data_IF_907744198702
#
_entry.id   IF_907744198702
#
_cell.length_a   1.000
_cell.length_b   1.000
_cell.length_c   1.000
_cell.angle_alpha   90.00
_cell.angle_beta   90.00
_cell.angle_gamma   90.00
#
_symmetry.space_group_name_H-M   'P 1'
#
loop_
_entity.id
_entity.type
_entity.pdbx_description
1 polymer ?
#
# COMPACT_ATOMS: atom_id res chain seq x y z
N UNK A 1 -26.97 -13.55 73.78
CA UNK A 1 -26.18 -12.57 73.10
C UNK A 1 -24.88 -13.06 72.93
N UNK A 2 -24.47 -12.99 71.17
CA UNK A 2 -23.56 -13.72 70.71
C UNK A 2 -22.71 -12.13 70.12
N UNK A 3 -21.13 -11.81 70.58
CA UNK A 3 -20.81 -10.47 70.53
C UNK A 3 -19.85 -10.81 68.86
N UNK A 4 -19.97 -9.57 68.58
CA UNK A 4 -19.52 -9.32 66.82
C UNK A 4 -18.18 -9.32 67.06
N UNK A 5 -16.98 -9.03 65.71
CA UNK A 5 -15.78 -8.76 66.12
C UNK A 5 -15.67 -7.11 65.97
N UNK A 6 -16.30 -6.47 65.73
CA UNK A 6 -16.84 -5.26 65.62
C UNK A 6 -17.16 -4.77 67.19
N UNK A 7 -17.60 -5.09 68.06
CA UNK A 7 -17.79 -5.06 69.42
C UNK A 7 -16.83 -4.83 70.06
N UNK A 8 -15.71 -6.02 69.44
CA UNK A 8 -14.81 -6.34 70.22
C UNK A 8 -13.68 -5.07 70.28
N UNK A 9 -13.58 -4.64 68.93
CA UNK A 9 -12.48 -3.48 69.14
C UNK A 9 -13.25 -2.04 69.53
N UNK A 10 -15.01 -2.02 69.80
CA UNK A 10 -15.25 -1.11 70.40
C UNK A 10 -15.12 -0.92 71.59
N UNK A 11 -15.11 -2.04 72.30
CA UNK A 11 -14.86 -2.04 73.84
C UNK A 11 -13.76 -2.17 74.38
N UNK A 12 -12.44 -2.38 73.46
CA UNK A 12 -11.44 -2.50 73.76
C UNK A 12 -10.95 -0.89 73.09
N UNK A 13 -11.90 -0.13 72.64
CA UNK A 13 -11.12 1.23 72.37
C UNK A 13 -12.07 2.31 73.85
N UNK A 14 -13.11 1.58 73.99
CA UNK A 14 -13.91 2.03 75.66
C UNK A 14 -12.97 1.88 76.29
N UNK A 15 -12.25 0.77 76.72
CA UNK A 15 -11.29 0.46 78.07
C UNK A 15 -9.76 1.08 77.90
N UNK A 16 -9.47 1.37 76.59
CA UNK A 16 -8.24 2.44 76.77
C UNK A 16 -8.83 4.17 76.75
N UNK A 17 -9.72 4.23 76.20
CA UNK A 17 -10.17 6.00 76.28
C UNK A 17 -10.59 5.71 77.94
N UNK A 18 -10.93 4.77 78.88
CA UNK A 18 -11.16 5.31 80.68
C UNK A 18 -9.96 5.00 81.40
N UNK A 19 -9.00 3.80 80.49
CA UNK A 19 -7.79 3.79 81.21
C UNK A 19 -6.62 3.83 80.07
N UNK A 20 -6.35 4.67 80.08
CA UNK A 20 -5.23 4.88 78.86
C UNK A 20 -3.92 4.12 79.31
N UNK A 21 -3.07 3.02 78.33
CA UNK A 21 -2.04 2.23 78.77
C UNK A 21 -0.61 3.58 78.84
N UNK A 22 -0.19 3.56 80.30
CA UNK A 22 0.68 4.11 80.72
C UNK A 22 1.99 3.50 80.38
N UNK A 23 2.22 2.42 80.58
CA UNK A 23 3.11 1.06 80.74
C UNK A 23 3.66 0.39 79.63
N UNK A 24 4.21 0.22 79.46
CA UNK A 24 4.49 -1.45 78.23
C UNK A 24 3.60 -2.64 79.08
N UNK A 25 3.23 -2.81 80.45
CA UNK A 25 2.47 -4.24 80.78
C UNK A 25 1.43 -4.00 80.71
N UNK A 26 0.47 -2.63 80.51
CA UNK A 26 -0.56 -1.99 80.28
C UNK A 26 -1.37 -2.35 78.92
N UNK A 27 -0.43 -2.09 77.90
CA UNK A 27 -0.50 -2.56 76.84
C UNK A 27 -0.43 -4.35 76.44
N UNK A 28 0.46 -5.20 77.22
CA UNK A 28 0.71 -6.37 76.83
C UNK A 28 -0.57 -7.25 77.14
N UNK A 29 -1.06 -5.91 78.76
CA UNK A 29 -2.21 -6.90 79.59
C UNK A 29 -3.80 -6.69 78.50
N UNK A 30 -3.85 -5.48 77.68
CA UNK A 30 -4.84 -4.83 77.07
C UNK A 30 -4.54 -6.17 75.51
N UNK A 31 -3.67 -6.36 74.93
CA UNK A 31 -3.54 -7.75 73.78
C UNK A 31 -3.89 -8.58 74.22
N UNK A 32 -3.36 -9.30 75.42
CA UNK A 32 -4.03 -10.27 76.28
C UNK A 32 -5.22 -10.49 76.45
N UNK A 33 -5.66 -9.43 76.85
CA UNK A 33 -7.56 -9.35 76.60
C UNK A 33 -8.14 -9.52 75.74
N UNK A 34 -7.44 -8.97 74.19
CA UNK A 34 -8.14 -8.64 73.04
C UNK A 34 -7.96 -10.25 72.73
N UNK A 35 -6.80 -11.08 72.72
CA UNK A 35 -6.70 -12.49 72.46
C UNK A 35 -7.55 -13.31 73.05
N UNK A 36 -7.99 -12.95 74.49
CA UNK A 36 -8.73 -13.86 75.19
C UNK A 36 -10.25 -13.99 74.68
N UNK A 37 -10.65 -12.42 74.44
CA UNK A 37 -11.95 -12.00 73.73
C UNK A 37 -12.15 -12.82 72.75
N UNK A 38 -11.17 -12.75 71.38
CA UNK A 38 -10.71 -13.37 70.05
C UNK A 38 -11.46 -14.67 69.97
N UNK A 39 -10.56 -15.25 71.22
CA UNK A 39 -10.74 -17.08 71.21
C UNK A 39 -11.86 -17.30 71.20
N UNK A 40 -12.94 -16.55 72.50
CA UNK A 40 -14.14 -17.01 72.85
C UNK A 40 -15.58 -16.13 71.80
N UNK A 41 -15.22 -15.67 71.13
CA UNK A 41 -15.87 -15.07 69.94
C UNK A 41 -16.04 -16.23 68.58
N UNK A 42 -17.44 -15.95 67.98
CA UNK A 42 -17.29 -16.68 66.61
C UNK A 42 -16.94 -15.74 65.38
N UNK A 43 -15.70 -16.28 65.00
CA UNK A 43 -14.88 -15.46 63.69
C UNK A 43 -15.60 -15.82 62.47
N UNK A 44 -17.03 -14.77 62.49
CA UNK A 44 -17.78 -14.58 60.87
C UNK A 44 -16.57 -13.50 60.25
N UNK A 45 -16.02 -14.00 58.88
CA UNK A 45 -15.14 -13.08 58.45
C UNK A 45 -15.83 -11.98 57.93
N UNK A 46 -15.16 -10.73 57.93
CA UNK A 46 -15.92 -9.18 57.60
C UNK A 46 -16.31 -9.19 56.25
N UNK A 47 -16.86 -8.27 55.60
CA UNK A 47 -17.05 -8.37 54.77
C UNK A 47 -15.56 -7.62 53.70
N UNK A 48 -14.94 -7.48 54.41
CA UNK A 48 -13.54 -6.76 53.79
C UNK A 48 -12.69 -8.15 53.64
N UNK A 49 -12.46 -9.18 53.91
CA UNK A 49 -11.72 -10.01 53.51
C UNK A 49 -11.86 -11.15 52.50
N UNK A 50 -13.60 -11.16 52.14
CA UNK A 50 -14.44 -11.04 50.63
C UNK A 50 -14.05 -10.50 49.61
N UNK A 51 -14.21 -9.10 49.31
CA UNK A 51 -13.86 -8.29 49.07
C UNK A 51 -12.11 -8.40 48.59
N UNK A 52 -11.54 -8.89 49.45
CA UNK A 52 -9.83 -8.38 48.71
C UNK A 52 -9.74 -10.30 48.47
N UNK A 53 -10.51 -10.98 48.79
CA UNK A 53 -10.27 -12.57 47.55
C UNK A 53 -10.91 -12.46 46.40
N UNK A 54 -12.04 -12.13 46.10
CA UNK A 54 -12.74 -11.15 44.52
C UNK A 54 -11.57 -10.28 43.83
N UNK A 55 -10.91 -8.93 44.49
CA UNK A 55 -9.78 -8.58 43.74
C UNK A 55 -8.95 -9.36 43.46
N UNK A 56 -8.65 -10.40 44.34
CA UNK A 56 -7.04 -10.85 43.88
C UNK A 56 -7.57 -11.89 42.90
N UNK A 57 -8.75 -13.06 42.92
CA UNK A 57 -9.24 -13.27 41.86
C UNK A 57 -9.43 -12.89 40.69
N UNK A 58 -10.13 -11.22 40.65
CA UNK A 58 -9.88 -10.43 39.63
C UNK A 58 -8.73 -10.22 38.85
N UNK A 59 -7.54 -10.08 39.66
CA UNK A 59 -6.16 -9.82 39.39
C UNK A 59 -5.45 -10.90 38.25
N UNK A 60 -5.80 -11.98 39.66
CA UNK A 60 -5.17 -13.28 38.85
C UNK A 60 -5.62 -13.78 37.09
N UNK A 61 -7.08 -13.90 37.11
CA UNK A 61 -7.48 -13.43 35.68
C UNK A 61 -6.82 -13.27 34.78
N UNK A 62 -7.05 -11.48 34.64
CA UNK A 62 -6.37 -10.57 34.71
C UNK A 62 -5.01 -10.53 34.13
N UNK A 63 -4.09 -11.25 35.15
CA UNK A 63 -2.74 -11.38 34.64
C UNK A 63 -2.39 -12.44 33.91
N UNK A 64 -3.39 -13.90 33.83
CA UNK A 64 -3.39 -14.82 33.00
C UNK A 64 -3.98 -14.42 31.76
N UNK A 65 -5.20 -13.97 31.35
CA UNK A 65 -5.22 -13.11 30.07
C UNK A 65 -4.31 -12.85 29.36
N UNK A 66 -3.48 -11.84 30.14
CA UNK A 66 -2.62 -10.84 29.70
C UNK A 66 -1.12 -11.52 29.23
N UNK A 67 -1.15 -12.49 29.70
CA UNK A 67 0.39 -14.22 29.65
C UNK A 67 -0.36 -14.28 28.20
N UNK A 68 -1.20 -14.73 27.99
CA UNK A 68 -2.12 -15.20 26.57
C UNK A 68 -1.85 -14.28 25.87
N UNK A 69 -2.17 -13.28 25.99
CA UNK A 69 -2.15 -12.19 24.72
C UNK A 69 -0.81 -11.78 24.71
N UNK A 70 -0.08 -11.29 25.58
CA UNK A 70 1.33 -11.12 25.17
C UNK A 70 2.25 -12.30 24.54
N UNK A 71 1.52 -13.73 24.74
CA UNK A 71 2.07 -15.12 23.43
C UNK A 71 1.88 -15.08 21.56
N UNK A 72 0.44 -14.90 22.33
CA UNK A 72 -0.27 -15.01 20.85
C UNK A 72 -0.55 -14.06 20.38
N UNK A 73 -0.26 -12.46 20.44
CA UNK A 73 -1.12 -11.06 19.74
C UNK A 73 0.13 -11.17 19.04
N UNK A 74 1.56 -11.02 19.16
CA UNK A 74 2.36 -11.21 17.86
C UNK A 74 2.46 -12.22 17.05
N UNK A 75 2.15 -13.58 16.90
CA UNK A 75 1.70 -14.72 16.20
C UNK A 75 1.01 -14.07 15.08
N UNK A 76 -0.40 -13.79 15.83
CA UNK A 76 -1.77 -13.70 15.00
C UNK A 76 -1.28 -12.24 14.08
N UNK A 77 -0.45 -11.15 14.93
CA UNK A 77 -0.44 -10.19 14.20
C UNK A 77 0.70 -10.15 12.93
N UNK A 78 1.67 -10.86 13.03
CA UNK A 78 2.54 -11.28 12.19
C UNK A 78 2.08 -11.99 11.01
N UNK A 79 0.97 -12.82 11.54
CA UNK A 79 0.28 -13.20 9.92
C UNK A 79 -0.37 -12.88 8.94
N UNK A 80 -1.03 -11.49 9.73
CA UNK A 80 -1.78 -10.85 9.37
C UNK A 80 -0.85 -9.89 8.13
N UNK A 81 -0.03 -9.36 8.78
CA UNK A 81 1.25 -8.79 7.86
C UNK A 81 1.90 -9.47 7.23
N UNK A 82 2.60 -11.07 6.84
CA UNK A 82 2.64 -11.63 5.98
C UNK A 82 1.55 -12.03 5.07
N UNK A 83 0.10 -12.12 5.28
CA UNK A 83 -0.95 -12.32 4.76
C UNK A 83 -1.23 -11.04 2.99
N UNK A 84 -0.83 -9.79 4.26
CA UNK A 84 -1.14 -8.27 3.49
C UNK A 84 0.07 -7.83 2.63
N UNK A 85 1.62 -8.64 3.29
CA UNK A 85 2.34 -7.74 2.20
C UNK A 85 2.46 -9.16 1.21
N UNK A 86 2.00 -10.37 1.10
CA UNK A 86 1.09 -11.13 -0.33
C UNK A 86 0.62 -10.83 -0.73
N UNK A 87 -0.37 -10.59 -0.36
CA UNK A 87 -1.45 -9.55 -1.39
C UNK A 87 -0.49 -8.47 -1.96
N UNK A 88 -0.01 -8.11 -1.23
CA UNK A 88 0.89 -6.56 -2.04
C UNK A 88 1.64 -7.04 -2.76
N UNK A 89 2.06 -7.89 -2.82
CA UNK A 89 3.41 -8.90 -3.94
C UNK A 89 2.55 -9.24 -5.29
N UNK A 90 1.61 -10.31 -4.99
CA UNK A 90 0.76 -10.25 -5.96
C UNK A 90 0.28 -9.06 -6.92
N UNK A 91 -0.47 -8.15 -6.22
CA UNK A 91 -0.93 -7.24 -6.95
C UNK A 91 0.24 -5.94 -7.34
N UNK A 92 1.55 -6.11 -6.79
CA UNK A 92 2.70 -5.56 -7.54
C UNK A 92 3.23 -6.52 -9.06
N UNK A 93 2.95 -8.02 -9.09
CA UNK A 93 3.55 -8.78 -10.06
C UNK A 93 2.16 -8.56 -11.37
N UNK A 94 0.91 -8.78 -10.67
CA UNK A 94 0.07 -8.35 -11.73
C UNK A 94 -0.16 -6.66 -12.44
N UNK A 95 0.87 -5.91 -11.69
CA UNK A 95 0.35 -4.85 -12.63
C UNK A 95 1.72 -4.84 -13.46
N UNK A 96 3.11 -5.07 -13.05
CA UNK A 96 4.06 -5.43 -14.13
C UNK A 96 3.68 -6.25 -15.40
N UNK A 97 2.81 -7.15 -14.95
CA UNK A 97 2.55 -7.71 -16.51
C UNK A 97 1.43 -7.46 -17.05
N UNK A 98 0.54 -6.40 -16.66
CA UNK A 98 0.39 -5.49 -17.45
C UNK A 98 0.57 -4.67 -17.82
N UNK A 99 1.60 -4.13 -17.25
CA UNK A 99 2.31 -2.82 -18.25
C UNK A 99 3.08 -3.43 -19.54
N UNK A 100 3.69 -4.57 -19.25
CA UNK A 100 4.41 -5.62 -20.38
C UNK A 100 3.84 -5.66 -21.55
N UNK A 101 2.06 -6.24 -21.26
CA UNK A 101 1.56 -6.14 -22.54
C UNK A 101 1.17 -4.84 -23.24
N UNK A 102 0.98 -4.01 -22.31
CA UNK A 102 0.67 -2.51 -23.08
C UNK A 102 1.80 -2.23 -23.99
N UNK A 103 3.01 -2.55 -23.51
CA UNK A 103 4.12 -1.75 -24.38
C UNK A 103 4.32 -2.53 -25.22
N UNK A 104 4.11 -4.05 -25.41
CA UNK A 104 4.10 -4.94 -26.58
C UNK A 104 3.23 -4.10 -27.40
N UNK A 105 1.80 -4.38 -26.88
CA UNK A 105 0.98 -3.53 -27.97
C UNK A 105 1.15 -2.16 -28.61
N UNK A 106 1.73 -1.42 -28.21
CA UNK A 106 1.87 -0.18 -28.23
C UNK A 106 3.20 -0.27 -29.65
N UNK A 107 3.96 -1.08 -29.25
CA UNK A 107 5.30 -1.74 -30.10
C UNK A 107 4.34 -1.96 -31.48
N UNK A 108 3.76 -2.92 -31.62
CA UNK A 108 2.84 -3.18 -32.72
C UNK A 108 2.35 -2.46 -33.27
N UNK A 109 1.25 -1.90 -32.73
CA UNK A 109 0.33 -0.57 -33.32
C UNK A 109 0.91 0.36 -34.11
N UNK A 110 2.57 0.33 -33.48
CA UNK A 110 3.55 1.54 -34.15
C UNK A 110 3.89 1.05 -35.57
N UNK A 111 4.19 -0.38 -35.54
CA UNK A 111 4.97 -1.53 -36.30
C UNK A 111 4.37 -0.92 -37.56
N UNK A 112 2.52 -1.43 -37.11
CA UNK A 112 1.27 -1.03 -38.42
C UNK A 112 1.18 -0.10 -38.87
N UNK A 113 1.07 1.16 -38.27
CA UNK A 113 0.84 2.10 -38.64
C UNK A 113 2.00 2.57 -39.73
N UNK A 114 3.58 2.52 -39.62
CA UNK A 114 4.53 2.56 -40.12
C UNK A 114 4.52 1.66 -41.44
N UNK A 115 4.08 0.51 -41.53
CA UNK A 115 3.54 -0.04 -42.75
C UNK A 115 2.23 0.78 -43.53
N UNK A 116 1.53 0.69 -43.33
CA UNK A 116 0.35 1.51 -43.59
C UNK A 116 0.66 2.69 -44.56
N UNK A 117 1.53 3.89 -43.42
CA UNK A 117 2.48 4.88 -44.54
C UNK A 117 3.27 4.65 -45.34
N UNK A 118 4.08 3.53 -45.17
CA UNK A 118 5.03 3.00 -46.08
C UNK A 118 4.02 2.76 -47.74
N UNK A 119 2.70 1.57 -47.07
CA UNK A 119 1.69 1.79 -48.33
C UNK A 119 1.12 2.56 -49.28
N UNK A 120 0.82 3.87 -48.31
CA UNK A 120 0.25 4.93 -48.51
C UNK A 120 1.55 5.62 -50.00
N UNK A 121 2.32 5.51 -49.72
CA UNK A 121 3.78 6.30 -50.06
C UNK A 121 4.14 5.46 -51.09
N UNK A 122 3.99 4.23 -51.37
CA UNK A 122 4.01 3.33 -52.55
C UNK A 122 2.63 3.19 -54.20
N UNK A 123 1.91 3.44 -52.94
CA UNK A 123 0.39 3.61 -53.91
C UNK A 123 0.32 4.85 -54.72
N UNK A 124 1.24 6.24 -53.94
CA UNK A 124 1.22 7.33 -54.52
C UNK A 124 2.27 7.45 -55.82
N UNK A 125 3.44 6.81 -55.30
CA UNK A 125 4.68 6.88 -56.64
C UNK A 125 3.81 5.81 -57.56
N UNK A 126 3.19 4.42 -57.50
CA UNK A 126 2.69 4.23 -58.65
C UNK A 126 1.34 4.77 -59.42
N UNK A 127 0.67 5.75 -58.53
CA UNK A 127 0.05 6.89 -59.35
C UNK A 127 0.43 7.64 -60.13
N UNK A 128 1.78 7.91 -59.62
CA UNK A 128 2.83 9.10 -60.59
C UNK A 128 3.41 8.31 -61.38
N UNK A 129 3.91 7.14 -61.61
CA UNK A 129 4.62 6.90 -61.93
C UNK A 129 4.44 6.91 -63.71
N UNK A 130 3.36 6.67 -64.16
CA UNK A 130 2.46 6.73 -65.64
C UNK A 130 2.75 8.62 -66.41
N UNK A 131 2.20 9.22 -65.10
CA UNK A 131 2.40 10.35 -65.46
C UNK A 131 3.87 11.33 -66.17
N UNK A 132 4.49 10.52 -64.87
CA UNK A 132 6.37 10.65 -65.45
C UNK A 132 6.80 10.45 -67.02
N UNK A 133 6.36 8.92 -66.84
CA UNK A 133 6.59 8.41 -67.89
C UNK A 133 6.03 8.82 -69.36
N UNK A 134 4.77 9.58 -69.65
CA UNK A 134 4.61 10.50 -70.44
C UNK A 134 5.30 11.70 -70.53
N UNK A 135 5.50 12.59 -69.21
CA UNK A 135 6.24 13.54 -69.65
C UNK A 135 7.66 12.88 -70.08
N UNK A 136 8.06 11.98 -70.23
CA UNK A 136 9.72 11.59 -70.73
C UNK A 136 9.45 11.55 -72.21
N UNK A 137 8.29 10.46 -72.68
CA UNK A 137 8.24 10.23 -73.60
C UNK A 137 7.55 11.29 -74.64
N UNK A 138 7.17 12.26 -74.23
CA UNK A 138 6.90 13.52 -74.67
C UNK A 138 8.37 14.41 -74.93
N UNK A 139 9.07 14.54 -73.82
CA UNK A 139 10.79 15.19 -74.15
C UNK A 139 11.21 14.72 -74.77
N UNK A 140 11.02 13.42 -74.85
CA UNK A 140 12.34 12.64 -76.22
C UNK A 140 11.42 12.54 -77.49
N UNK A 141 10.13 12.68 -77.83
CA UNK A 141 9.27 13.37 -79.11
C UNK A 141 9.82 14.61 -79.35
N UNK A 142 10.28 15.57 -78.62
CA UNK A 142 10.40 17.12 -78.74
C UNK A 142 12.19 16.90 -79.38
N UNK A 143 12.96 15.99 -78.46
CA UNK A 143 14.21 16.07 -78.78
C UNK A 143 14.44 15.50 -80.51
N UNK A 144 14.11 14.62 -80.67
CA UNK A 144 13.80 13.68 -82.20
C UNK A 144 13.37 14.31 -82.80
N UNK A 145 11.99 15.20 -82.56
CA UNK A 145 11.46 16.21 -83.37
C UNK A 145 12.31 17.24 -84.04
N UNK A 146 13.42 17.84 -83.05
CA UNK A 146 14.38 19.10 -82.96
C UNK A 146 15.40 18.33 -83.68
N UNK A 147 15.67 17.13 -83.53
CA UNK A 147 17.15 16.12 -83.83
C UNK A 147 17.10 16.45 -85.76
N UNK A 148 15.45 15.54 -86.03
CA UNK A 148 15.15 15.57 -87.38
C UNK A 148 15.13 16.68 -88.46
N UNK A 149 14.49 17.90 -87.62
CA UNK A 149 14.55 18.91 -87.92
C UNK A 149 15.55 19.93 -88.12
N UNK A 150 16.58 19.93 -87.66
CA UNK A 150 18.22 20.44 -87.67
C UNK A 150 19.37 19.28 -88.40
N UNK A 151 18.74 17.99 -88.69
CA UNK A 151 19.91 16.96 -89.30
C UNK A 151 19.38 17.11 -90.86
N UNK A 152 18.43 17.82 -91.60
CA UNK A 152 18.23 18.26 -92.92
C UNK A 152 18.84 19.28 -93.67
N UNK A 153 19.18 20.42 -92.87
CA UNK A 153 19.86 21.48 -93.49
C UNK A 153 20.87 21.65 -92.20
N UNK A 154 22.18 22.14 -92.91
CA UNK A 154 22.93 23.25 -92.00
C UNK A 154 22.45 24.26 -91.90
N UNK A 155 21.84 24.14 -90.87
CA UNK A 155 20.95 25.84 -90.24
C UNK A 155 22.17 26.75 -89.75
N UNK A 156 22.01 28.22 -90.51
CA UNK A 156 23.54 29.15 -90.09
C UNK A 156 23.37 29.45 -88.54
N UNK A 157 24.16 29.66 -88.00
CA UNK A 157 24.41 30.32 -86.69
C UNK A 157 23.37 31.17 -86.10
N UNK A 158 23.20 31.71 -87.20
CA UNK A 158 21.34 32.89 -86.57
C UNK A 158 20.20 31.63 -86.39
N UNK A 159 19.91 30.72 -87.16
CA UNK A 159 18.53 30.07 -86.89
C UNK A 159 18.72 29.32 -85.83
N UNK A 160 20.10 28.98 -85.08
CA UNK A 160 19.85 28.35 -84.27
C UNK A 160 19.84 29.13 -83.00
N UNK A 161 20.10 30.57 -82.68
CA UNK A 161 19.73 31.67 -81.78
C UNK A 161 18.38 31.62 -81.75
N UNK A 162 18.21 31.60 -82.89
CA UNK A 162 16.35 32.39 -82.69
C UNK A 162 15.68 31.32 -82.13
N UNK A 163 15.79 29.67 -82.32
CA UNK A 163 15.03 29.19 -81.79
C UNK A 163 15.41 28.84 -80.53
N UNK A 164 16.31 28.65 -80.01
CA UNK A 164 17.24 28.54 -78.49
C UNK A 164 15.85 29.86 -77.76
N UNK A 165 16.24 30.65 -78.48
CA UNK A 165 15.19 32.30 -77.69
C UNK A 165 13.69 31.79 -77.46
N UNK A 166 13.20 31.30 -78.90
CA UNK A 166 12.07 30.37 -79.01
C UNK A 166 11.33 29.54 -77.75
N UNK A 167 12.62 28.91 -76.79
CA UNK A 167 12.33 27.62 -76.27
C UNK A 167 12.43 28.06 -74.49
N UNK A 168 12.81 29.37 -74.40
CA UNK A 168 12.87 30.23 -72.81
C UNK A 168 11.70 30.99 -72.81
#
# INVERSE_FOLDING_TARGET
>A
MKLEIGDVDEVMEQITRLAPPSQKEDHKFLNLLRKAIEKNTVVVPGPSLEKLAEKTEQRDFKMLSLALLRRDLPVKARKEFDEHIKGVKERIEGLKVDESLKEEDIVHGKRVEKYNNMMDEIAQIEESVPSIQDKIKKAHGLVEEVFSKSSGRRLRPLEYAENFFKLI
#
